data_IF_692942999517
#
_entry.id   IF_692942999517
#
_cell.length_a   1.000
_cell.length_b   1.000
_cell.length_c   1.000
_cell.angle_alpha   90.00
_cell.angle_beta   90.00
_cell.angle_gamma   90.00
#
_symmetry.space_group_name_H-M   'P 1'
#
loop_
_entity.id
_entity.type
_entity.pdbx_description
1 polymer ?
#
# COMPACT_ATOMS: atom_id res chain seq x y z
N UNK A 1 25.07 35.02 24.38
CA UNK A 1 23.46 34.01 24.06
C UNK A 1 22.33 34.23 23.93
N UNK A 2 21.92 35.51 25.00
CA UNK A 2 20.57 36.27 24.51
C UNK A 2 19.96 36.59 23.03
N UNK A 3 20.76 36.74 22.46
CA UNK A 3 21.02 36.84 20.43
C UNK A 3 20.69 35.76 19.99
N UNK A 4 20.99 34.53 20.38
CA UNK A 4 20.52 33.24 20.00
C UNK A 4 19.35 32.66 20.26
N UNK A 5 18.39 32.94 21.21
CA UNK A 5 16.89 32.66 21.50
C UNK A 5 16.07 33.61 20.82
N UNK A 6 16.86 35.28 20.65
CA UNK A 6 15.68 35.78 20.07
C UNK A 6 15.88 35.30 18.36
N UNK A 7 17.15 35.16 17.84
CA UNK A 7 16.84 34.54 16.80
C UNK A 7 15.93 33.55 16.32
N UNK A 8 16.36 32.47 17.16
CA UNK A 8 15.80 30.86 17.19
C UNK A 8 13.89 31.09 17.16
N UNK A 9 13.52 32.32 18.01
CA UNK A 9 12.38 32.59 18.01
C UNK A 9 11.82 33.41 17.06
N UNK A 10 12.33 34.03 16.49
CA UNK A 10 12.46 34.92 15.00
C UNK A 10 12.16 34.00 13.88
N UNK A 11 13.36 33.50 13.75
CA UNK A 11 13.10 32.41 12.77
C UNK A 11 11.71 31.28 12.79
N UNK A 12 11.78 30.79 14.12
CA UNK A 12 10.44 29.68 14.26
C UNK A 12 9.33 30.44 13.79
N UNK A 13 8.92 30.99 14.44
CA UNK A 13 7.46 31.99 14.90
C UNK A 13 7.26 32.59 13.13
N UNK A 14 8.04 33.58 12.38
CA UNK A 14 8.29 33.59 11.16
C UNK A 14 7.95 32.80 9.80
N UNK A 15 8.30 31.30 10.13
CA UNK A 15 8.02 30.28 9.42
C UNK A 15 7.10 29.58 9.44
N UNK A 16 6.58 29.31 10.73
CA UNK A 16 5.39 28.69 11.44
C UNK A 16 4.45 29.35 10.59
N UNK A 17 4.06 30.92 10.88
CA UNK A 17 2.92 31.50 10.15
C UNK A 17 3.80 32.11 8.93
N UNK A 18 4.48 31.42 8.28
CA UNK A 18 4.45 31.77 6.97
C UNK A 18 3.34 30.68 5.57
N UNK A 19 3.29 31.46 4.72
CA UNK A 19 1.38 30.74 3.88
C UNK A 19 2.38 29.77 3.65
N UNK A 20 3.73 29.68 3.19
CA UNK A 20 4.26 28.75 2.04
C UNK A 20 4.29 27.54 3.35
N UNK A 21 4.80 27.85 4.72
CA UNK A 21 4.72 26.30 5.47
C UNK A 21 3.32 26.09 5.54
N UNK A 22 2.39 27.28 5.86
CA UNK A 22 1.10 26.71 6.34
C UNK A 22 0.11 25.61 5.04
N UNK A 23 0.10 25.97 3.76
CA UNK A 23 0.04 25.87 2.72
C UNK A 23 0.66 24.34 2.21
N UNK A 24 2.05 24.43 2.51
CA UNK A 24 3.13 22.70 2.16
C UNK A 24 2.36 21.78 3.65
N UNK A 25 1.82 22.27 4.76
CA UNK A 25 1.63 21.51 5.89
C UNK A 25 0.13 21.11 5.44
N UNK A 26 -0.65 21.76 5.40
CA UNK A 26 -2.20 21.50 4.58
C UNK A 26 -2.13 20.14 3.63
N UNK A 27 -1.13 20.46 2.56
CA UNK A 27 -1.08 20.03 0.98
C UNK A 27 -0.79 18.44 1.99
N UNK A 28 0.84 18.32 2.78
CA UNK A 28 1.15 17.32 3.19
C UNK A 28 0.17 16.40 4.30
N UNK A 29 -0.57 17.31 5.24
CA UNK A 29 -1.78 16.40 5.90
C UNK A 29 -2.83 15.93 4.91
N UNK A 30 -3.25 16.58 3.78
CA UNK A 30 -4.81 16.19 2.99
C UNK A 30 -3.78 14.83 2.15
N UNK A 31 -2.30 14.91 1.86
CA UNK A 31 -1.80 13.84 1.29
C UNK A 31 -1.62 12.77 1.99
N UNK A 32 -1.40 12.51 3.82
CA UNK A 32 -1.11 11.68 4.17
C UNK A 32 -2.37 11.24 4.81
N UNK A 33 -3.49 12.16 4.92
CA UNK A 33 -4.79 11.04 5.05
C UNK A 33 -5.36 10.71 4.17
N UNK A 34 -4.59 10.92 2.79
CA UNK A 34 -5.42 9.94 1.47
C UNK A 34 -4.58 8.77 1.53
N UNK A 35 -3.48 8.73 1.93
CA UNK A 35 -2.69 7.87 1.61
C UNK A 35 -3.35 6.79 3.23
N UNK A 36 -2.97 7.20 3.99
CA UNK A 36 -3.50 6.54 5.43
C UNK A 36 -4.44 5.91 5.15
N UNK A 37 -5.90 6.42 3.95
CA UNK A 37 -7.41 5.84 4.28
C UNK A 37 -7.45 5.61 2.96
N UNK A 38 -6.14 5.20 1.82
CA UNK A 38 -6.20 5.35 0.44
C UNK A 38 -6.73 3.27 0.45
N UNK A 39 -6.52 2.10 1.23
CA UNK A 39 -7.85 1.23 1.21
C UNK A 39 -8.85 1.17 1.09
N UNK A 40 -9.33 2.31 1.95
CA UNK A 40 -10.84 2.41 2.11
C UNK A 40 -11.35 2.99 1.06
N UNK A 41 -10.45 4.28 0.64
CA UNK A 41 -10.71 5.05 -0.52
C UNK A 41 -11.32 4.29 -2.15
N UNK A 42 -10.56 3.68 -1.88
CA UNK A 42 -10.87 2.19 -3.10
C UNK A 42 -11.53 1.31 -2.73
N UNK A 43 -11.76 0.61 -1.44
CA UNK A 43 -13.25 -0.41 -0.97
C UNK A 43 -14.27 0.32 -1.57
N UNK A 44 -14.27 1.80 -0.82
CA UNK A 44 -15.29 2.80 -1.18
C UNK A 44 -16.09 2.51 -3.00
N UNK A 45 -14.87 2.50 -4.15
CA UNK A 45 -14.79 2.74 -5.15
C UNK A 45 -14.92 1.14 -5.60
N UNK A 46 -14.57 0.21 -5.04
CA UNK A 46 -14.68 -1.15 -5.39
C UNK A 46 -15.94 -1.67 -4.45
N UNK A 47 -16.59 -1.21 -4.22
CA UNK A 47 -18.05 -1.45 -3.69
C UNK A 47 -18.92 -1.37 -4.82
N UNK A 48 -18.98 -0.62 -5.69
CA UNK A 48 -19.13 -0.69 -7.22
C UNK A 48 -18.69 -0.94 -8.28
N UNK A 49 -17.60 -1.62 -7.98
CA UNK A 49 -16.70 -2.85 -9.19
C UNK A 49 -16.51 -4.11 -8.78
N UNK A 50 -16.11 -4.18 -7.89
CA UNK A 50 -16.31 -5.55 -7.01
C UNK A 50 -17.62 -6.55 -7.31
N UNK A 51 -19.04 -5.77 -7.18
CA UNK A 51 -19.83 -6.25 -7.67
C UNK A 51 -20.34 -6.94 -9.10
N UNK A 52 -19.11 -6.67 -9.77
CA UNK A 52 -18.96 -7.77 -10.28
C UNK A 52 -17.72 -8.32 -10.69
N UNK A 53 -17.83 -9.69 -10.69
CA UNK A 53 -16.56 -10.44 -10.26
C UNK A 53 -16.20 -10.45 -12.09
N UNK A 54 -15.05 -10.91 -12.33
CA UNK A 54 -14.60 -11.24 -13.42
C UNK A 54 -15.53 -11.83 -14.62
N UNK A 55 -16.43 -11.28 -15.19
CA UNK A 55 -17.68 -12.75 -16.39
C UNK A 55 -16.44 -13.00 -17.30
N UNK A 56 -16.22 -14.22 -17.17
CA UNK A 56 -15.77 -15.32 -17.47
C UNK A 56 -16.49 -16.22 -19.25
N UNK A 57 -16.55 -15.97 -20.21
CA UNK A 57 -17.14 -16.52 -21.06
C UNK A 57 -16.98 -17.79 -21.06
N UNK A 58 -17.61 -18.77 -21.19
CA UNK A 58 -17.05 -20.27 -21.47
C UNK A 58 -17.34 -20.48 -22.95
N UNK A 59 -16.30 -20.72 -23.60
CA UNK A 59 -16.64 -21.57 -24.64
C UNK A 59 -16.55 -22.88 -24.94
N UNK A 60 -17.04 -23.76 -24.78
CA UNK A 60 -17.15 -25.04 -24.92
C UNK A 60 -18.18 -25.31 -26.22
N UNK A 61 -17.67 -27.03 -26.76
CA UNK A 61 -18.76 -27.42 -27.93
C UNK A 61 -19.48 -28.93 -27.26
N UNK A 62 -19.15 -29.68 -26.25
CA UNK A 62 -20.19 -30.12 -25.86
C UNK A 62 -20.81 -29.80 -24.73
N UNK A 63 -20.83 -28.96 -23.87
CA UNK A 63 -21.58 -28.48 -22.71
C UNK A 63 -21.78 -29.07 -21.41
N UNK A 64 -20.22 -30.02 -21.54
CA UNK A 64 -20.38 -30.81 -20.70
C UNK A 64 -18.94 -30.21 -19.01
N UNK A 65 -18.32 -29.26 -19.61
CA UNK A 65 -17.79 -28.43 -19.17
C UNK A 65 -18.03 -27.25 -17.59
N UNK A 66 -19.30 -26.55 -18.09
CA UNK A 66 -19.93 -25.74 -17.28
C UNK A 66 -19.93 -26.33 -15.98
N UNK A 67 -20.77 -27.23 -15.82
CA UNK A 67 -21.30 -27.78 -14.48
C UNK A 67 -20.32 -27.96 -13.80
N UNK A 68 -19.19 -28.59 -13.92
CA UNK A 68 -18.12 -29.19 -13.29
C UNK A 68 -16.96 -27.93 -12.42
N UNK A 69 -17.01 -26.74 -13.39
CA UNK A 69 -16.13 -25.75 -13.54
C UNK A 69 -16.77 -25.12 -12.49
N UNK A 70 -18.38 -24.58 -12.63
CA UNK A 70 -19.09 -24.14 -11.50
C UNK A 70 -19.35 -24.19 -10.74
N UNK A 71 -19.07 -25.75 -9.98
CA UNK A 71 -19.29 -26.41 -8.95
C UNK A 71 -18.01 -25.99 -8.08
N UNK A 72 -16.38 -26.20 -9.10
CA UNK A 72 -15.41 -26.20 -8.44
C UNK A 72 -15.22 -24.46 -7.90
N UNK A 73 -15.57 -23.65 -8.71
CA UNK A 73 -15.89 -22.13 -8.58
C UNK A 73 -16.69 -21.61 -7.66
N UNK A 74 -17.44 -22.50 -7.45
CA UNK A 74 -18.27 -22.06 -6.17
C UNK A 74 -18.01 -21.13 -5.13
N UNK A 75 -16.58 -21.20 -4.46
CA UNK A 75 -16.14 -20.73 -3.42
C UNK A 75 -15.61 -19.17 -3.94
N UNK A 76 -15.48 -18.74 -5.10
CA UNK A 76 -15.06 -17.78 -5.68
C UNK A 76 -15.79 -16.91 -6.44
N UNK A 77 -16.95 -17.22 -6.62
CA UNK A 77 -18.25 -16.73 -7.65
C UNK A 77 -18.40 -14.54 -7.69
N UNK A 78 -17.92 -14.43 -6.35
CA UNK A 78 -17.69 -13.20 -5.83
C UNK A 78 -16.71 -12.44 -6.24
N UNK A 79 -15.80 -13.13 -7.57
CA UNK A 79 -14.48 -12.73 -8.16
C UNK A 79 -14.35 -13.47 -9.24
N UNK A 80 -15.27 -14.48 -9.61
CA UNK A 80 -15.18 -15.01 -11.25
C UNK A 80 -16.81 -15.35 -11.01
N UNK A 81 -17.20 -14.95 -12.49
CA UNK A 81 -18.57 -15.33 -13.02
C UNK A 81 -18.49 -15.89 -14.44
N UNK A 82 -18.50 -17.47 -14.01
CA UNK A 82 -18.41 -18.05 -15.41
C UNK A 82 -19.87 -17.56 -16.20
N UNK A 83 -20.28 -17.72 -17.01
CA UNK A 83 -21.16 -17.32 -18.40
C UNK A 83 -21.32 -18.37 -19.19
N UNK A 84 -22.32 -19.54 -19.00
CA UNK A 84 -22.28 -20.15 -20.17
C UNK A 84 -22.53 -19.65 -21.67
N UNK A 85 -22.29 -19.72 -22.85
CA UNK A 85 -22.19 -18.78 -23.93
C UNK A 85 -22.52 -20.28 -25.45
N UNK A 86 -23.10 -19.36 -25.89
CA UNK A 86 -22.91 -20.10 -27.47
C UNK A 86 -22.17 -19.25 -28.58
N UNK A 87 -21.01 -18.75 -27.93
CA UNK A 87 -20.67 -17.69 -29.04
C UNK A 87 -19.13 -18.74 -29.35
N UNK A 88 -18.99 -18.84 -30.63
CA UNK A 88 -17.42 -19.21 -31.33
C UNK A 88 -16.13 -18.85 -30.44
N UNK A 89 -15.35 -19.22 -30.57
CA UNK A 89 -13.81 -18.60 -29.82
C UNK A 89 -13.66 -17.35 -30.51
N UNK A 90 -13.81 -16.83 -31.91
CA UNK A 90 -13.55 -15.58 -32.00
C UNK A 90 -14.67 -14.79 -32.14
N UNK A 91 -15.94 -15.14 -31.72
CA UNK A 91 -16.72 -14.33 -31.35
C UNK A 91 -16.46 -13.80 -30.01
N UNK A 92 -16.06 -14.79 -28.93
CA UNK A 92 -15.89 -14.59 -27.82
C UNK A 92 -14.60 -13.49 -27.24
N UNK A 93 -13.44 -13.90 -28.38
CA UNK A 93 -12.51 -13.16 -28.56
C UNK A 93 -12.70 -11.30 -29.11
N UNK A 94 -13.35 -11.33 -29.78
CA UNK A 94 -14.11 -9.97 -29.91
C UNK A 94 -14.84 -9.32 -28.76
N UNK A 95 -15.72 -9.76 -28.32
CA UNK A 95 -16.34 -10.02 -27.00
C UNK A 95 -15.47 -9.43 -25.80
N UNK A 96 -14.53 -9.51 -25.54
CA UNK A 96 -13.57 -9.35 -24.94
C UNK A 96 -13.10 -8.09 -24.93
N UNK A 97 -12.20 -8.11 -26.14
CA UNK A 97 -11.90 -6.76 -27.07
C UNK A 97 -12.84 -5.92 -26.80
N UNK A 98 -14.06 -5.91 -26.80
CA UNK A 98 -15.25 -4.85 -26.67
C UNK A 98 -15.49 -4.63 -25.24
N UNK A 99 -15.04 -5.63 -24.47
CA UNK A 99 -15.10 -5.12 -23.17
C UNK A 99 -16.59 -5.92 -22.48
N UNK A 100 -17.19 -6.37 -23.38
CA UNK A 100 -18.70 -7.17 -23.07
C UNK A 100 -18.33 -8.62 -21.54
N UNK A 101 -17.24 -8.67 -22.11
CA UNK A 101 -16.80 -9.68 -20.76
C UNK A 101 -15.87 -9.08 -21.02
N UNK A 102 -14.65 -9.51 -19.21
CA UNK A 102 -13.46 -9.62 -18.80
C UNK A 102 -12.47 -10.58 -19.41
N UNK A 103 -13.11 -11.93 -19.68
CA UNK A 103 -11.97 -12.99 -20.04
C UNK A 103 -13.02 -13.78 -21.36
N UNK A 104 -12.34 -14.56 -21.56
CA UNK A 104 -12.82 -15.78 -22.19
C UNK A 104 -12.11 -16.94 -22.46
N UNK A 105 -12.85 -18.15 -21.88
CA UNK A 105 -11.81 -19.62 -21.67
C UNK A 105 -12.82 -20.38 -22.94
N UNK A 106 -12.03 -21.29 -23.37
CA UNK A 106 -12.58 -21.38 -24.64
C UNK A 106 -11.78 -22.95 -23.83
N UNK A 107 -12.63 -24.45 -23.47
CA UNK A 107 -12.47 -25.74 -23.07
C UNK A 107 -12.66 -26.20 -24.43
N UNK A 108 -11.75 -27.34 -25.03
CA UNK A 108 -11.87 -28.51 -26.08
C UNK A 108 -11.63 -29.88 -25.21
N UNK A 109 -12.34 -30.78 -25.58
CA UNK A 109 -11.67 -32.22 -25.45
C UNK A 109 -10.56 -32.86 -26.27
N UNK A 110 -9.76 -33.00 -25.31
CA UNK A 110 -8.52 -33.56 -25.87
C UNK A 110 -8.86 -35.11 -26.61
N UNK A 111 -7.43 -35.56 -27.45
CA UNK A 111 -7.65 -37.08 -27.68
C UNK A 111 -8.35 -38.06 -26.66
N UNK A 112 -7.73 -37.99 -25.64
CA UNK A 112 -7.26 -38.57 -24.40
C UNK A 112 -8.96 -38.13 -23.51
N UNK A 113 -9.33 -37.45 -23.83
CA UNK A 113 -10.90 -37.32 -23.22
C UNK A 113 -10.73 -36.16 -21.81
N UNK A 114 -9.44 -35.86 -21.93
CA UNK A 114 -9.21 -34.52 -20.69
C UNK A 114 -9.76 -33.28 -21.47
N UNK A 115 -9.96 -32.31 -20.42
CA UNK A 115 -10.36 -30.93 -20.81
C UNK A 115 -8.79 -29.99 -20.92
N UNK A 116 -8.79 -29.76 -21.83
CA UNK A 116 -7.50 -28.77 -22.44
C UNK A 116 -8.01 -27.39 -22.83
N UNK A 117 -7.62 -25.98 -22.16
CA UNK A 117 -8.34 -24.90 -22.08
C UNK A 117 -7.33 -24.02 -22.58
N UNK A 118 -7.60 -22.69 -23.05
CA UNK A 118 -6.99 -21.87 -23.17
C UNK A 118 -7.60 -20.42 -22.44
N UNK A 119 -7.12 -19.87 -22.04
CA UNK A 119 -7.45 -18.13 -21.04
C UNK A 119 -7.51 -17.24 -21.93
N UNK A 120 -7.99 -16.66 -22.23
CA UNK A 120 -8.07 -15.40 -23.16
C UNK A 120 -8.35 -14.11 -21.88
N UNK A 121 -7.98 -12.78 -22.25
CA UNK A 121 -8.27 -11.72 -21.38
C UNK A 121 -7.45 -10.89 -21.63
N UNK A 122 -7.71 -8.82 -21.84
CA UNK A 122 -7.41 -8.14 -22.15
C UNK A 122 -6.39 -7.85 -21.52
N UNK A 123 -5.78 -8.38 -20.19
CA UNK A 123 -5.19 -8.01 -19.23
C UNK A 123 -4.22 -9.17 -18.35
N UNK A 124 -2.77 -9.02 -18.99
CA UNK A 124 -2.32 -10.48 -18.25
C UNK A 124 -1.83 -10.24 -16.71
N UNK A 125 -2.15 -8.85 -16.36
CA UNK A 125 -1.77 -8.12 -14.79
C UNK A 125 -3.00 -9.28 -13.55
N UNK A 126 -3.71 -9.81 -14.55
CA UNK A 126 -4.70 -10.63 -13.52
C UNK A 126 -4.39 -12.06 -13.51
N UNK A 127 -3.44 -12.33 -12.21
CA UNK A 127 -3.10 -13.80 -12.00
C UNK A 127 -3.99 -14.68 -11.44
N UNK A 128 -4.86 -14.36 -10.41
CA UNK A 128 -6.14 -14.80 -9.78
C UNK A 128 -6.97 -15.34 -10.41
N UNK A 129 -7.35 -15.08 -11.19
CA UNK A 129 -8.53 -15.52 -11.81
C UNK A 129 -8.55 -17.15 -12.92
N UNK A 130 -6.98 -17.17 -13.87
CA UNK A 130 -6.45 -17.90 -14.93
C UNK A 130 -6.18 -19.07 -13.58
N UNK A 131 -5.62 -18.15 -12.24
CA UNK A 131 -4.73 -19.82 -11.65
C UNK A 131 -6.01 -20.72 -11.16
N UNK A 132 -7.26 -19.71 -10.64
CA UNK A 132 -8.14 -20.73 -10.44
C UNK A 132 -8.98 -21.72 -11.09
N UNK A 133 -9.27 -20.60 -12.14
CA UNK A 133 -9.98 -21.89 -13.79
C UNK A 133 -8.65 -22.90 -13.85
N UNK A 134 -7.31 -22.65 -13.87
CA UNK A 134 -6.28 -24.05 -13.87
C UNK A 134 -6.76 -24.98 -12.79
N UNK A 135 -6.68 -24.87 -11.23
CA UNK A 135 -6.84 -25.23 -10.28
C UNK A 135 -8.26 -26.09 -10.62
N UNK A 136 -9.28 -25.31 -10.95
CA UNK A 136 -10.60 -26.09 -11.35
C UNK A 136 -10.46 -27.11 -12.31
N UNK A 137 -9.68 -26.97 -13.31
CA UNK A 137 -9.73 -27.49 -14.54
C UNK A 137 -8.69 -29.35 -14.09
N UNK A 138 -8.25 -28.51 -13.34
CA UNK A 138 -6.56 -29.31 -12.81
C UNK A 138 -7.71 -31.00 -12.07
N UNK A 139 -8.53 -30.45 -10.61
CA UNK A 139 -9.08 -31.06 -9.96
C UNK A 139 -10.57 -32.03 -10.90
N UNK A 140 -10.95 -31.71 -11.72
CA UNK A 140 -11.97 -32.39 -12.66
C UNK A 140 -10.99 -33.20 -13.56
N UNK A 141 -9.99 -32.79 -14.06
CA UNK A 141 -9.22 -33.76 -14.66
C UNK A 141 -9.45 -35.00 -13.70
N UNK A 142 -8.25 -34.61 -12.43
CA UNK A 142 -8.05 -35.67 -11.57
C UNK A 142 -8.89 -36.77 -11.33
N UNK A 143 -10.14 -36.08 -11.28
CA UNK A 143 -11.46 -36.68 -10.76
C UNK A 143 -11.80 -37.97 -12.04
N UNK A 144 -11.46 -36.94 -13.20
CA UNK A 144 -12.08 -38.01 -14.22
C UNK A 144 -10.91 -39.39 -14.53
N UNK A 145 -9.45 -39.40 -14.18
CA UNK A 145 -8.67 -40.16 -14.73
C UNK A 145 -8.80 -40.85 -13.83
N UNK A 146 -9.03 -40.76 -12.08
CA UNK A 146 -9.09 -41.63 -10.62
C UNK A 146 -10.11 -42.30 -10.98
N UNK A 147 -11.45 -41.96 -11.72
CA UNK A 147 -12.51 -43.06 -12.16
C UNK A 147 -12.09 -43.82 -13.06
N UNK A 148 -11.34 -43.25 -14.28
CA UNK A 148 -11.27 -44.60 -15.35
C UNK A 148 -10.00 -45.15 -14.60
N UNK A 149 -9.26 -44.97 -13.34
CA UNK A 149 -8.73 -46.50 -12.66
C UNK A 149 -8.95 -46.59 -11.92
N UNK A 150 -10.59 -46.44 -11.39
CA UNK A 150 -11.42 -47.68 -10.99
C UNK A 150 -11.03 -47.20 -9.33
N UNK A 151 -10.34 -46.10 -8.79
CA UNK A 151 -10.37 -46.06 -7.37
C UNK A 151 -11.70 -45.38 -6.78
N UNK A 152 -11.69 -46.04 -5.43
CA UNK A 152 -12.93 -45.59 -4.87
C UNK A 152 -12.98 -44.58 -4.03
N UNK A 153 -14.02 -44.10 -3.96
CA UNK A 153 -13.99 -42.59 -3.51
C UNK A 153 -13.56 -42.20 -2.31
N UNK A 154 -13.69 -42.96 -1.23
CA UNK A 154 -12.55 -43.44 0.18
C UNK A 154 -11.07 -43.23 -0.30
N UNK A 155 -10.41 -43.51 -1.39
CA UNK A 155 -9.32 -43.84 -1.76
C UNK A 155 -8.65 -42.28 -2.33
N UNK A 156 -9.84 -41.68 -3.14
CA UNK A 156 -9.79 -40.24 -3.21
C UNK A 156 -10.15 -39.40 -1.79
N UNK A 157 -10.86 -39.81 -0.87
CA UNK A 157 -10.39 -38.27 -0.04
C UNK A 157 -9.48 -38.68 0.98
N UNK A 158 -8.94 -39.81 0.81
CA UNK A 158 -7.70 -40.20 1.77
C UNK A 158 -6.45 -39.49 0.69
N UNK A 159 -6.70 -39.47 -0.33
CA UNK A 159 -5.47 -39.01 -1.43
C UNK A 159 -5.52 -37.24 -1.18
N UNK A 160 -6.87 -36.71 -0.83
CA UNK A 160 -7.09 -35.02 -1.24
C UNK A 160 -6.87 -34.85 0.52
N UNK A 161 -6.71 -35.53 1.07
CA UNK A 161 -7.11 -35.23 2.83
C UNK A 161 -5.84 -34.16 2.68
N UNK A 162 -6.34 -32.92 3.12
CA UNK A 162 -5.37 -31.44 3.58
C UNK A 162 -4.38 -32.41 4.57
N UNK A 163 -3.20 -32.36 4.31
CA UNK A 163 -2.07 -32.62 5.85
C UNK A 163 -2.10 -31.68 6.88
N UNK A 164 -2.31 -32.20 8.13
CA UNK A 164 -2.00 -31.29 9.19
C UNK A 164 -0.85 -30.74 9.45
N UNK A 165 -0.85 -29.65 8.89
CA UNK A 165 0.62 -28.58 8.19
C UNK A 165 0.47 -27.57 9.38
N UNK A 166 0.98 -27.37 10.83
CA UNK A 166 1.13 -26.24 11.71
C UNK A 166 2.59 -25.68 11.65
N UNK A 167 2.23 -24.47 11.02
CA UNK A 167 3.81 -24.07 11.38
C UNK A 167 3.75 -23.09 12.50
N UNK A 168 4.68 -23.16 13.48
CA UNK A 168 4.71 -22.51 14.90
C UNK A 168 6.01 -22.04 15.10
N UNK A 169 6.22 -20.98 15.95
CA UNK A 169 7.91 -20.20 15.88
C UNK A 169 8.04 -21.30 17.35
N UNK A 170 9.57 -21.24 17.41
CA UNK A 170 10.29 -21.44 18.75
C UNK A 170 10.60 -20.26 19.56
N UNK A 171 10.65 -19.22 18.76
CA UNK A 171 10.86 -17.84 19.42
C UNK A 171 9.43 -17.79 20.14
N UNK A 172 9.22 -16.84 21.36
CA UNK A 172 8.49 -15.74 22.17
C UNK A 172 8.49 -14.73 21.40
N UNK A 173 9.03 -14.37 21.03
CA UNK A 173 9.67 -12.55 19.96
C UNK A 173 8.92 -12.86 18.50
N UNK A 174 8.99 -14.39 17.78
CA UNK A 174 8.57 -14.31 16.26
C UNK A 174 7.69 -14.08 16.27
N UNK A 175 7.64 -12.63 15.28
CA UNK A 175 6.33 -12.10 14.62
C UNK A 175 5.92 -13.02 13.14
N UNK A 176 4.66 -13.07 13.20
CA UNK A 176 4.06 -13.52 12.15
C UNK A 176 4.92 -12.76 10.85
N UNK A 177 4.98 -13.40 9.34
CA UNK A 177 5.41 -12.92 8.38
C UNK A 177 4.34 -11.56 7.81
N UNK A 178 3.03 -11.72 8.27
CA UNK A 178 2.38 -10.53 7.78
C UNK A 178 2.60 -9.35 8.66
N UNK A 179 2.84 -9.40 9.32
CA UNK A 179 3.72 -8.54 11.05
C UNK A 179 4.81 -7.85 10.49
N UNK A 180 5.72 -8.88 10.06
CA UNK A 180 7.56 -8.43 9.82
C UNK A 180 6.91 -7.71 8.66
N UNK A 181 6.38 -8.10 7.44
CA UNK A 181 5.79 -7.41 6.12
C UNK A 181 5.35 -5.97 6.35
N UNK A 182 4.50 -5.59 7.23
CA UNK A 182 3.86 -4.45 7.40
C UNK A 182 4.47 -3.37 8.38
N UNK A 183 5.43 -4.50 8.85
CA UNK A 183 6.87 -2.98 9.64
C UNK A 183 7.77 -2.88 8.77
N UNK A 184 8.24 -3.62 7.97
CA UNK A 184 8.66 -3.64 6.98
C UNK A 184 8.42 -1.86 6.08
N UNK A 185 7.09 -1.96 5.45
CA UNK A 185 6.29 -1.49 4.51
C UNK A 185 6.75 -0.26 5.42
N UNK A 186 6.33 -0.04 6.41
CA UNK A 186 6.25 1.14 7.55
C UNK A 186 7.31 1.63 7.70
N UNK A 187 8.85 0.73 7.35
CA UNK A 187 9.91 1.38 8.37
C UNK A 187 10.72 1.85 6.61
N UNK A 188 10.05 1.50 5.22
CA UNK A 188 10.57 2.27 3.84
C UNK A 188 9.35 3.22 3.64
N UNK A 189 8.36 3.76 4.46
CA UNK A 189 8.05 4.67 4.51
C UNK A 189 8.39 6.40 5.33
N UNK A 190 8.73 5.51 6.67
CA UNK A 190 9.14 6.12 7.49
C UNK A 190 10.67 7.01 6.78
N UNK A 191 11.52 6.35 6.39
CA UNK A 191 12.42 6.31 5.57
C UNK A 191 12.72 7.49 4.48
N UNK A 192 11.66 7.24 3.60
CA UNK A 192 11.32 8.11 2.81
C UNK A 192 10.79 9.14 2.39
N UNK A 193 9.83 9.49 4.26
CA UNK A 193 9.57 10.94 4.83
C UNK A 193 10.39 11.53 5.47
N UNK A 194 11.67 10.89 6.15
CA UNK A 194 12.66 11.47 6.64
C UNK A 194 13.62 12.26 5.45
N UNK A 195 14.32 11.55 4.61
CA UNK A 195 14.82 11.96 3.06
C UNK A 195 14.22 13.25 2.65
N UNK A 196 13.01 12.85 2.30
CA UNK A 196 12.49 14.16 1.64
C UNK A 196 12.38 15.40 2.25
N UNK A 197 12.13 15.38 3.97
CA UNK A 197 12.14 16.27 4.82
C UNK A 197 13.46 16.97 4.82
N UNK A 198 14.64 15.77 5.46
CA UNK A 198 15.90 16.47 5.66
C UNK A 198 16.43 17.79 4.06
N UNK A 199 15.89 17.47 3.12
CA UNK A 199 16.42 17.89 1.85
C UNK A 199 15.02 19.44 1.87
N UNK A 200 13.93 19.01 2.15
CA UNK A 200 13.00 20.66 1.91
C UNK A 200 13.89 21.44 3.19
N UNK A 201 13.79 21.02 4.32
CA UNK A 201 14.53 21.50 5.56
C UNK A 201 15.68 22.27 5.69
N UNK A 202 16.82 21.58 4.90
CA UNK A 202 17.58 22.15 4.24
C UNK A 202 17.81 23.02 3.54
N UNK A 203 16.85 23.07 2.50
CA UNK A 203 16.73 23.68 1.35
C UNK A 203 15.84 25.56 1.92
N UNK A 204 15.52 25.11 2.86
CA UNK A 204 14.95 26.16 3.47
C UNK A 204 16.01 27.06 4.44
N UNK A 205 17.11 26.05 5.23
CA UNK A 205 18.01 26.98 5.52
C UNK A 205 19.26 27.52 4.39
N UNK A 206 19.31 26.83 3.22
CA UNK A 206 19.96 27.88 1.79
C UNK A 206 19.40 28.69 1.69
N UNK A 207 17.98 29.12 1.73
CA UNK A 207 17.20 29.64 0.94
C UNK A 207 17.22 31.18 2.32
N UNK A 208 17.29 31.05 3.16
CA UNK A 208 17.19 32.19 4.38
C UNK A 208 18.83 32.32 4.26
N UNK A 209 19.06 31.85 4.68
CA UNK A 209 20.92 32.66 4.11
C UNK A 209 21.14 33.30 2.93
N UNK A 210 20.57 32.81 1.89
CA UNK A 210 20.83 33.59 0.05
C UNK A 210 20.08 34.95 0.83
N UNK A 211 18.66 34.96 0.88
CA UNK A 211 17.71 36.01 1.29
C UNK A 211 18.24 36.92 2.20
N UNK A 212 19.40 36.52 2.94
CA UNK A 212 19.35 38.00 4.19
C UNK A 212 20.75 38.29 3.49
N UNK A 213 21.97 37.78 2.65
CA UNK A 213 22.97 37.86 2.12
C UNK A 213 22.20 38.91 0.85
N UNK A 214 21.30 39.11 0.05
CA UNK A 214 20.57 40.27 -1.00
C UNK A 214 20.07 41.16 -0.36
N UNK A 215 19.30 41.03 1.08
CA UNK A 215 19.07 42.22 1.33
C UNK A 215 19.59 43.42 2.11
N UNK A 216 19.93 44.73 1.78
CA UNK A 216 20.74 46.01 2.46
C UNK A 216 19.84 45.77 3.60
N UNK A 217 18.86 45.92 4.00
CA UNK A 217 18.10 46.11 5.82
C UNK A 217 18.54 44.91 6.19
N UNK A 218 18.36 43.51 5.95
CA UNK A 218 18.71 42.67 6.69
C UNK A 218 20.19 41.85 7.08
N UNK A 219 21.05 42.72 5.80
CA UNK A 219 22.14 42.69 6.34
C UNK A 219 23.22 43.54 7.49
N UNK A 220 22.17 45.40 7.73
CA UNK A 220 22.80 45.62 8.66
C UNK A 220 22.31 45.16 9.74
N UNK A 221 21.11 44.39 10.17
CA UNK A 221 20.11 43.40 11.31
C UNK A 221 21.67 42.57 11.73
N UNK A 222 21.80 41.41 10.74
CA UNK A 222 22.58 40.22 10.93
C UNK A 222 24.05 41.17 11.26
N UNK A 223 24.91 42.04 10.87
CA UNK A 223 25.89 42.71 11.40
C UNK A 223 25.73 42.96 12.62
N UNK A 224 24.80 43.03 13.29
CA UNK A 224 24.70 43.49 14.50
C UNK A 224 24.83 41.88 15.81
N UNK A 225 25.09 41.12 14.83
CA UNK A 225 25.35 39.58 15.80
C UNK A 225 26.23 39.03 15.42
N UNK A 226 26.22 37.97 16.27
CA UNK A 226 27.55 36.76 15.69
C UNK A 226 26.66 36.03 14.86
N UNK A 227 27.83 35.80 13.79
CA UNK A 227 27.82 34.43 12.91
C UNK A 227 27.25 33.38 13.18
N UNK A 228 27.96 32.79 14.25
CA UNK A 228 27.92 31.78 14.70
C UNK A 228 26.28 31.30 15.94
N UNK A 229 25.75 32.57 16.31
CA UNK A 229 24.63 32.54 17.06
C UNK A 229 23.41 32.51 15.86
N UNK A 230 23.64 33.36 14.81
CA UNK A 230 22.61 33.70 13.12
C UNK A 230 22.51 31.94 13.30
N UNK A 231 23.52 31.58 12.55
CA UNK A 231 24.29 29.94 11.98
C UNK A 231 22.87 29.10 12.61
N UNK A 232 23.47 29.05 14.36
CA UNK A 232 22.54 27.74 15.05
C UNK A 232 21.29 28.18 15.42
N UNK A 233 20.66 29.81 15.18
CA UNK A 233 19.77 30.39 15.81
C UNK A 233 18.66 29.71 14.77
N UNK A 234 19.11 29.92 13.67
CA UNK A 234 18.02 29.22 12.48
C UNK A 234 18.19 27.61 12.10
N UNK A 235 19.08 27.21 12.12
CA UNK A 235 19.41 25.28 12.11
C UNK A 235 18.08 24.78 13.19
N UNK A 236 18.35 25.32 14.29
CA UNK A 236 17.45 25.41 15.68
C UNK A 236 16.20 25.77 15.34
N UNK A 237 15.22 26.64 15.09
CA UNK A 237 14.30 27.08 14.48
C UNK A 237 13.90 26.36 13.87
N UNK A 238 14.29 25.87 12.43
CA UNK A 238 14.17 25.19 11.68
C UNK A 238 13.54 23.90 11.82
N UNK A 239 14.82 23.41 12.56
CA UNK A 239 14.94 21.84 12.95
C UNK A 239 13.07 21.49 13.82
N UNK A 240 13.36 22.98 14.76
CA UNK A 240 11.92 22.78 15.71
C UNK A 240 10.34 23.18 14.69
N UNK A 241 10.75 23.95 13.69
CA UNK A 241 9.36 23.81 12.67
C UNK A 241 9.11 22.43 12.37
N UNK A 242 10.24 21.65 11.53
CA UNK A 242 10.21 20.31 10.92
C UNK A 242 9.42 19.18 12.34
N UNK A 243 9.45 19.55 13.21
CA UNK A 243 9.39 18.80 14.60
C UNK A 243 7.85 19.24 14.94
N UNK A 244 7.46 20.58 14.48
CA UNK A 244 6.75 20.55 14.89
C UNK A 244 5.19 20.28 13.57
N UNK A 245 6.05 20.09 12.26
CA UNK A 245 5.29 19.45 11.08
C UNK A 245 5.05 18.18 11.33
N UNK A 246 5.72 17.51 12.17
CA UNK A 246 5.56 15.77 12.09
C UNK A 246 4.61 15.87 13.42
N UNK A 247 4.70 16.99 14.38
CA UNK A 247 3.97 16.64 15.50
C UNK A 247 2.30 16.24 15.33
N UNK A 248 1.84 17.29 13.99
CA UNK A 248 0.86 17.61 13.39
C UNK A 248 0.78 16.60 12.32
N UNK A 249 1.40 15.88 11.99
CA UNK A 249 0.87 14.55 10.95
C UNK A 249 1.04 13.79 12.12
N UNK A 250 1.68 13.32 13.13
CA UNK A 250 1.25 12.17 13.91
C UNK A 250 -0.23 12.75 14.59
N UNK A 251 -0.40 13.90 15.20
CA UNK A 251 -1.64 13.72 15.53
C UNK A 251 -2.85 13.82 14.37
N UNK A 252 -3.16 14.20 13.42
CA UNK A 252 -3.80 13.70 12.33
C UNK A 252 -3.82 12.22 12.25
N UNK A 253 -2.87 11.61 12.20
CA UNK A 253 -2.51 9.97 12.18
C UNK A 253 -3.21 9.29 12.77
N UNK A 254 -2.87 9.98 14.28
CA UNK A 254 -3.84 9.26 15.79
C UNK A 254 -5.70 9.81 15.55
N UNK A 255 -5.31 11.00 14.97
CA UNK A 255 -7.25 11.63 15.00
C UNK A 255 -7.72 10.87 14.06
N UNK A 256 -7.19 10.44 12.83
CA UNK A 256 -8.03 9.23 12.05
C UNK A 256 -8.68 8.29 12.21
N UNK A 257 -7.29 7.38 13.71
CA UNK A 257 -7.64 6.15 13.98
C UNK A 257 -8.85 5.97 15.29
N UNK A 258 -8.95 6.80 15.47
CA UNK A 258 -10.04 7.62 17.34
C UNK A 258 -11.07 7.18 16.59
N UNK A 259 -11.45 8.93 15.83
CA UNK A 259 -12.98 8.80 14.94
C UNK A 259 -13.54 7.63 14.22
N UNK A 260 -12.87 6.73 14.38
CA UNK A 260 -13.05 5.42 12.57
C UNK A 260 -12.96 4.78 13.01
N UNK A 261 -13.81 4.10 14.55
CA UNK A 261 -13.79 3.02 15.07
C UNK A 261 -15.42 1.85 14.81
N UNK A 262 -16.25 2.59 14.36
CA UNK A 262 -17.39 1.93 13.36
C UNK A 262 -16.70 1.48 11.60
N UNK A 263 -16.77 0.23 11.70
CA UNK A 263 -17.62 -0.84 10.59
C UNK A 263 -16.56 -0.91 9.13
N UNK A 264 -15.38 -0.90 9.34
CA UNK A 264 -14.65 -1.44 7.98
C UNK A 264 -13.21 -1.74 8.46
N UNK A 265 -12.98 -3.12 7.75
CA UNK A 265 -11.93 -3.75 7.71
C UNK A 265 -10.49 -3.48 7.09
N UNK A 266 -11.11 -2.46 5.94
CA UNK A 266 -9.78 -2.48 4.98
C UNK A 266 -8.77 -1.29 5.13
N UNK A 267 -9.08 -0.05 5.63
CA UNK A 267 -8.21 0.69 5.67
C UNK A 267 -7.65 1.31 6.98
N UNK A 268 -8.51 0.60 8.19
CA UNK A 268 -8.42 1.16 9.61
C UNK A 268 -7.31 -0.25 9.84
N UNK A 269 -6.95 -1.16 8.87
CA UNK A 269 -6.05 -2.52 9.51
C UNK A 269 -4.03 -1.83 9.65
N UNK A 270 -4.16 -1.10 8.64
CA UNK A 270 -2.60 -1.00 8.64
C UNK A 270 -2.06 0.20 9.93
N UNK A 271 -2.74 1.50 10.45
CA UNK A 271 -2.47 1.72 11.45
C UNK A 271 -3.18 1.41 12.74
N UNK A 272 -4.26 0.41 12.83
CA UNK A 272 -4.69 -0.05 13.22
C UNK A 272 -3.91 -1.55 14.36
N UNK A 273 -3.79 -2.07 13.07
CA UNK A 273 -2.62 -3.42 13.46
C UNK A 273 -0.95 -2.75 14.04
N UNK A 274 -0.54 -1.52 13.77
CA UNK A 274 0.75 -0.68 14.03
C UNK A 274 0.51 -0.48 15.15
N UNK A 275 -0.63 0.09 15.55
CA UNK A 275 -0.80 0.89 16.69
C UNK A 275 -1.11 0.28 18.08
N UNK A 276 -1.99 -0.67 17.77
CA UNK A 276 -2.99 -1.90 18.29
C UNK A 276 -1.83 -2.68 19.22
N UNK A 277 -0.73 -2.66 18.56
CA UNK A 277 0.18 -3.92 18.84
C UNK A 277 1.26 -2.69 19.22
N UNK A 278 1.41 -1.55 20.28
CA UNK A 278 2.49 -0.73 20.14
C UNK A 278 3.21 -0.46 19.49
N UNK A 279 2.88 0.96 18.51
CA UNK A 279 4.06 1.29 18.05
C UNK A 279 5.37 1.10 19.09
N UNK A 280 6.47 0.34 18.88
CA UNK A 280 7.38 0.38 19.73
C UNK A 280 7.87 2.09 20.06
N UNK A 281 7.99 2.45 21.02
CA UNK A 281 8.04 3.67 21.05
C UNK A 281 9.81 3.98 20.92
N UNK A 282 10.53 2.88 20.58
CA UNK A 282 12.10 2.97 20.34
C UNK A 282 11.90 3.08 18.54
N UNK A 283 10.63 2.71 18.06
CA UNK A 283 10.95 3.04 16.79
C UNK A 283 10.54 4.58 16.49
N UNK A 284 10.07 5.22 17.08
CA UNK A 284 9.65 6.58 16.99
C UNK A 284 10.93 7.36 17.42
N UNK A 285 11.77 6.74 18.32
CA UNK A 285 12.89 7.51 18.74
C UNK A 285 13.80 7.37 17.78
N UNK A 286 14.37 6.13 17.30
CA UNK A 286 14.81 6.13 15.85
C UNK A 286 14.39 7.09 15.04
N UNK A 287 13.08 7.20 14.58
CA UNK A 287 12.69 8.06 13.51
C UNK A 287 13.90 10.00 13.87
N UNK A 288 12.80 10.06 14.96
CA UNK A 288 13.38 11.37 15.59
C UNK A 288 14.86 11.83 15.76
N UNK A 289 15.69 10.30 16.08
CA UNK A 289 17.37 10.63 16.05
C UNK A 289 17.69 10.85 14.98
N UNK A 290 17.50 9.60 13.81
CA UNK A 290 17.94 9.98 12.78
C UNK A 290 17.48 10.80 11.65
N UNK A 291 16.12 11.31 11.85
CA UNK A 291 16.27 13.33 11.25
C UNK A 291 16.60 13.96 11.98
N UNK A 292 16.78 13.95 13.03
CA UNK A 292 17.79 14.95 13.95
C UNK A 292 19.52 15.34 13.37
N UNK A 293 20.10 14.13 12.98
CA UNK A 293 21.40 13.63 12.39
C UNK A 293 21.70 13.97 11.57
N UNK A 294 20.65 13.39 10.29
CA UNK A 294 20.26 13.50 9.31
C UNK A 294 19.96 15.32 8.61
N UNK A 295 19.08 15.94 9.35
CA UNK A 295 18.83 17.16 9.27
C UNK A 295 20.08 18.02 9.49
N UNK A 296 20.42 17.80 11.08
CA UNK A 296 21.68 18.75 11.06
C UNK A 296 22.92 19.05 10.29
N UNK A 297 23.61 17.87 9.46
CA UNK A 297 24.14 17.11 8.91
C UNK A 297 23.85 18.22 7.61
N UNK A 298 22.77 17.77 6.92
CA UNK A 298 22.49 18.76 5.63
C UNK A 298 22.41 20.09 5.79
N UNK A 299 21.52 20.61 6.80
CA UNK A 299 21.64 22.08 7.69
C UNK A 299 22.99 22.56 7.83
N UNK A 300 23.68 22.27 8.39
CA UNK A 300 25.32 22.22 8.47
C UNK A 300 25.98 23.03 7.31
N UNK A 301 25.92 21.74 6.46
CA UNK A 301 26.05 21.95 4.71
C UNK A 301 25.33 23.05 3.63
N UNK A 302 23.82 23.20 4.14
CA UNK A 302 23.59 23.81 3.87
C UNK A 302 23.58 26.08 3.96
N UNK A 303 24.14 25.44 5.50
CA UNK A 303 24.52 27.08 6.08
C UNK A 303 25.89 27.62 5.74
#
# INVERSE_FOLDING_TARGET
MRNFGIILAHTYKNRLMSKAFLISTAITLVFMMFIINMDRIFMMFEEDAESRGVEVALVEESGEWFLPLSEQLEPHTDRIQLIETSLSEEEALEAVSDGEYGAALVVQESNDGLPRATFYSDSLAQQFTPMQIQNALQHIKETQVTQELGLSSEALAEIYSPISFKTSTVSETARSERELNQARSFVYVLLFVIYFSVLIFGNMIATEIATEKSSRVMEILVSSASPVAQMFGKIVGIGLLALTQYGLIFLVAVGSSVVIQEEGEGGFTMIQTLLGKSIPLDLIGYAVLFFLLGYLLYATLAA
#
